data_IF_815485624081
#
_entry.id   IF_815485624081
#
_cell.length_a   1.000
_cell.length_b   1.000
_cell.length_c   1.000
_cell.angle_alpha   90.00
_cell.angle_beta   90.00
_cell.angle_gamma   90.00
#
_symmetry.space_group_name_H-M   'P 1'
#
loop_
_entity.id
_entity.type
_entity.pdbx_description
1 polymer ?
#
# COMPACT_ATOMS: atom_id res chain seq x y z
N UNK A 1 26.42 11.82 -14.56
CA UNK A 1 27.25 11.83 -15.29
C UNK A 1 27.60 10.97 -15.68
N UNK A 2 28.08 9.48 -14.84
CA UNK A 2 28.50 8.52 -15.19
C UNK A 2 27.73 7.77 -16.05
N UNK A 3 26.14 7.71 -15.77
CA UNK A 3 25.67 7.24 -16.80
C UNK A 3 25.07 7.81 -17.76
N UNK A 4 25.21 8.58 -18.40
CA UNK A 4 24.95 9.19 -19.73
C UNK A 4 26.10 8.95 -20.70
N UNK A 5 27.04 8.48 -20.46
CA UNK A 5 28.40 7.98 -21.20
C UNK A 5 28.39 6.01 -21.57
N UNK A 6 27.67 5.63 -20.71
CA UNK A 6 27.75 4.57 -20.70
C UNK A 6 26.76 4.00 -21.41
N UNK A 7 25.48 5.20 -20.99
CA UNK A 7 23.83 4.59 -21.96
C UNK A 7 23.75 4.49 -23.72
N UNK A 8 24.67 4.93 -23.82
CA UNK A 8 24.73 4.99 -25.79
C UNK A 8 25.09 3.71 -25.91
N UNK A 9 25.83 2.57 -25.58
CA UNK A 9 26.23 1.18 -25.44
C UNK A 9 24.78 0.27 -25.59
N UNK A 10 23.70 0.95 -24.66
CA UNK A 10 22.46 0.02 -24.05
C UNK A 10 21.77 0.13 -24.97
N UNK A 11 21.66 0.98 -26.59
CA UNK A 11 20.27 1.10 -27.13
C UNK A 11 19.21 1.60 -26.73
N UNK A 12 18.99 1.68 -25.30
CA UNK A 12 17.73 2.14 -24.77
C UNK A 12 17.06 3.73 -25.05
N UNK A 13 15.53 3.68 -25.47
CA UNK A 13 15.25 4.90 -26.48
C UNK A 13 14.98 5.94 -25.26
N UNK A 14 15.23 6.61 -25.17
CA UNK A 14 15.41 8.19 -24.92
C UNK A 14 14.18 8.49 -23.64
N UNK A 15 12.98 7.77 -24.19
CA UNK A 15 11.59 7.83 -23.48
C UNK A 15 11.78 6.84 -22.31
N UNK A 16 12.56 5.65 -22.12
CA UNK A 16 12.55 4.97 -20.95
C UNK A 16 13.31 5.05 -20.05
N UNK A 17 14.55 6.12 -20.06
CA UNK A 17 15.28 6.76 -19.67
C UNK A 17 14.31 8.23 -18.51
N UNK A 18 13.36 8.20 -18.76
CA UNK A 18 13.00 9.53 -18.09
C UNK A 18 11.98 8.36 -16.94
N UNK A 19 11.58 7.41 -16.85
CA UNK A 19 10.91 6.30 -15.79
C UNK A 19 12.14 6.93 -14.65
N UNK A 20 13.48 6.50 -14.84
CA UNK A 20 14.90 6.92 -14.33
C UNK A 20 15.44 8.62 -14.08
N UNK A 21 13.87 9.42 -14.59
CA UNK A 21 14.27 10.62 -14.26
C UNK A 21 14.29 11.22 -12.85
N UNK A 22 14.89 11.81 -11.87
CA UNK A 22 15.17 11.86 -10.27
C UNK A 22 13.82 12.85 -10.36
N UNK A 23 13.50 14.02 -11.10
CA UNK A 23 12.80 15.21 -11.30
C UNK A 23 10.80 14.21 -11.23
N UNK A 24 10.81 13.34 -11.91
CA UNK A 24 9.36 12.42 -12.63
C UNK A 24 9.39 11.18 -11.57
N UNK A 25 8.65 11.39 -10.40
CA UNK A 25 7.96 10.01 -9.88
C UNK A 25 7.32 9.23 -11.06
N UNK A 26 7.64 8.52 -11.59
CA UNK A 26 7.17 7.43 -12.21
C UNK A 26 6.49 6.51 -11.59
N UNK A 27 5.44 5.96 -11.61
CA UNK A 27 4.93 4.07 -11.16
C UNK A 27 5.81 3.39 -11.06
N UNK A 28 6.00 2.27 -10.05
CA UNK A 28 6.70 1.33 -10.27
C UNK A 28 6.38 0.11 -11.64
N UNK A 29 7.60 0.14 -12.48
CA UNK A 29 7.95 -0.89 -13.53
C UNK A 29 8.88 -1.59 -13.60
N UNK A 30 8.85 -3.12 -14.38
CA UNK A 30 9.79 -3.83 -14.68
C UNK A 30 9.43 -4.05 -16.28
N UNK A 31 10.21 -3.26 -16.85
CA UNK A 31 10.45 -3.43 -18.65
C UNK A 31 11.15 -3.98 -19.09
N UNK A 32 10.93 -5.08 -19.77
CA UNK A 32 11.60 -5.87 -20.69
C UNK A 32 12.80 -4.77 -22.38
N UNK A 33 13.47 -4.53 -22.58
CA UNK A 33 14.09 -4.29 -23.76
C UNK A 33 14.77 -5.00 -24.78
N UNK A 34 15.45 -4.80 -26.09
CA UNK A 34 15.57 -5.87 -26.96
C UNK A 34 17.38 -6.37 -25.92
N UNK A 35 18.09 -5.72 -25.34
CA UNK A 35 19.40 -5.79 -24.27
C UNK A 35 19.20 -5.35 -23.06
N UNK A 36 18.48 -4.84 -22.35
CA UNK A 36 18.21 -4.38 -20.93
C UNK A 36 16.91 -4.72 -20.20
N UNK A 37 16.69 -4.78 -19.52
CA UNK A 37 15.76 -5.07 -18.70
C UNK A 37 15.81 -3.37 -17.66
N UNK A 38 14.90 -2.57 -17.65
CA UNK A 38 14.78 -1.01 -16.61
C UNK A 38 14.24 -1.72 -15.87
N UNK A 39 14.32 -1.24 -14.20
CA UNK A 39 13.77 -1.02 -13.37
C UNK A 39 13.67 -0.49 -12.43
N UNK A 40 12.85 0.28 -12.19
CA UNK A 40 12.16 1.36 -11.06
C UNK A 40 11.16 0.72 -10.15
N UNK A 41 11.70 0.14 -9.32
CA UNK A 41 10.70 -0.46 -8.08
C UNK A 41 11.22 0.58 -6.39
N UNK A 42 10.21 1.58 -6.40
CA UNK A 42 10.40 2.27 -5.25
C UNK A 42 11.86 3.29 -5.61
N UNK A 43 12.38 2.90 -4.36
CA UNK A 43 13.88 3.69 -4.11
C UNK A 43 15.29 2.66 -4.94
N UNK A 44 15.10 1.47 -5.96
CA UNK A 44 15.47 0.79 -6.79
C UNK A 44 15.08 1.60 -8.14
N UNK A 45 16.25 2.12 -8.81
CA UNK A 45 16.26 2.40 -10.35
C UNK A 45 17.50 1.90 -10.90
N UNK A 46 17.33 0.80 -11.64
CA UNK A 46 18.38 -0.40 -12.44
C UNK A 46 18.13 0.03 -13.63
N UNK A 47 18.96 -0.63 -14.35
CA UNK A 47 19.15 -0.80 -15.55
C UNK A 47 20.03 -2.02 -15.44
N UNK A 48 19.54 -3.33 -16.10
CA UNK A 48 20.31 -4.73 -15.98
C UNK A 48 20.50 -4.89 -17.31
N UNK A 49 21.92 -5.44 -17.34
CA UNK A 49 22.27 -6.00 -18.93
C UNK A 49 23.18 -8.09 -18.62
N UNK A 50 22.67 -8.29 -19.68
CA UNK A 50 23.02 -9.97 -19.55
C UNK A 50 24.57 -10.02 -18.48
N UNK A 51 25.08 -8.74 -18.64
CA UNK A 51 26.72 -8.50 -17.85
C UNK A 51 26.93 -7.67 -16.75
N UNK A 52 26.18 -6.80 -16.60
CA UNK A 52 26.21 -5.61 -15.20
C UNK A 52 25.14 -4.85 -15.55
N UNK A 53 25.06 -4.15 -14.24
CA UNK A 53 24.11 -4.24 -13.89
C UNK A 53 24.31 -2.32 -13.34
N UNK A 54 23.67 -1.58 -14.15
CA UNK A 54 23.33 -0.13 -13.82
C UNK A 54 22.82 0.60 -12.88
N UNK A 55 23.44 0.78 -11.66
CA UNK A 55 21.99 1.59 -10.67
C UNK A 55 22.51 3.56 -10.70
N UNK A 56 21.23 3.59 -10.29
CA UNK A 56 21.08 5.11 -10.39
C UNK A 56 21.94 6.17 -9.48
N UNK A 57 21.45 5.26 -8.63
CA UNK A 57 21.84 6.48 -6.87
C UNK A 57 22.37 5.56 -5.94
N UNK A 58 24.03 4.92 -5.93
CA UNK A 58 24.11 3.14 -5.02
C UNK A 58 24.42 4.03 -3.93
N UNK A 59 24.14 5.50 -3.83
CA UNK A 59 24.96 5.49 -2.11
C UNK A 59 23.30 6.07 -1.19
N UNK A 60 21.88 6.12 -1.97
CA UNK A 60 21.08 6.26 -1.10
C UNK A 60 20.73 5.17 0.40
N UNK A 61 20.52 5.33 1.46
CA UNK A 61 20.74 4.75 2.76
C UNK A 61 19.93 3.25 2.07
N UNK A 62 19.07 3.27 1.60
CA UNK A 62 17.97 1.91 1.23
C UNK A 62 18.95 1.09 0.26
N UNK A 63 19.77 1.82 -0.69
CA UNK A 63 20.02 1.34 -1.72
C UNK A 63 21.24 0.72 -1.51
N UNK A 64 22.31 0.92 -0.68
CA UNK A 64 23.34 0.70 -0.30
C UNK A 64 23.15 -0.83 0.17
N UNK A 65 22.42 -1.47 0.92
CA UNK A 65 22.56 -3.00 1.61
C UNK A 65 22.32 -3.85 -0.14
N UNK A 66 21.67 -3.48 -1.02
CA UNK A 66 21.47 -3.67 -2.59
C UNK A 66 22.56 -4.45 -3.28
N UNK A 67 23.25 -2.92 -3.40
CA UNK A 67 24.86 -2.63 -3.66
C UNK A 67 25.76 -4.06 -3.23
N UNK A 68 25.95 -4.16 -1.80
CA UNK A 68 26.60 -5.02 -1.29
C UNK A 68 26.10 -6.71 -1.57
N UNK A 69 24.86 -6.41 -1.72
CA UNK A 69 23.97 -8.08 -2.51
C UNK A 69 24.25 -8.38 -3.52
N UNK A 70 23.89 -7.19 -4.66
CA UNK A 70 24.32 -7.15 -6.36
C UNK A 70 26.11 -7.65 -6.43
N UNK A 71 26.89 -7.17 -5.24
CA UNK A 71 28.08 -7.58 -5.72
C UNK A 71 28.61 -8.94 -5.06
N UNK A 72 27.98 -9.38 -4.14
CA UNK A 72 28.06 -10.99 -3.12
C UNK A 72 27.86 -11.90 -4.26
N UNK A 73 26.37 -11.66 -4.68
CA UNK A 73 26.07 -12.65 -5.58
C UNK A 73 26.56 -12.70 -6.94
N UNK A 74 26.61 -11.61 -7.55
CA UNK A 74 27.36 -11.28 -8.99
C UNK A 74 28.62 -11.05 -9.09
N UNK A 75 29.21 -11.50 -8.35
CA UNK A 75 30.79 -11.77 -8.54
C UNK A 75 30.58 -13.44 -8.87
N UNK A 76 31.65 -13.84 -9.75
CA UNK A 76 31.98 -15.42 -9.75
C UNK A 76 32.78 -15.52 -8.26
N UNK A 77 32.80 -16.50 -7.46
CA UNK A 77 34.11 -16.46 -6.56
C UNK A 77 35.37 -16.60 -7.38
N UNK A 78 36.21 -15.86 -7.53
CA UNK A 78 37.27 -15.73 -8.28
C UNK A 78 38.28 -17.25 -7.53
N UNK A 79 38.63 -18.53 -8.12
CA UNK A 79 38.85 -19.31 -7.78
C UNK A 79 40.35 -18.93 -6.74
N UNK A 80 40.44 -19.32 -5.39
CA UNK A 80 41.42 -19.19 -4.72
C UNK A 80 42.80 -19.89 -5.75
N UNK A 81 43.21 -19.30 -6.37
CA UNK A 81 44.77 -19.56 -6.71
C UNK A 81 46.02 -19.38 -5.32
N UNK A 82 45.43 -20.36 -4.31
CA UNK A 82 46.82 -20.78 -3.53
C UNK A 82 47.70 -21.23 -3.98
N UNK A 83 49.26 -20.47 -4.08
CA UNK A 83 49.86 -20.25 -4.66
C UNK A 83 51.21 -21.00 -3.69
N UNK A 84 51.21 -22.13 -3.59
CA UNK A 84 52.06 -22.85 -3.45
C UNK A 84 52.93 -23.19 -3.96
N UNK A 85 54.24 -22.70 -3.77
CA UNK A 85 55.64 -22.74 -4.20
C UNK A 85 55.89 -24.48 -4.21
N UNK A 86 56.39 -25.53 -5.02
CA UNK A 86 57.09 -26.26 -5.53
C UNK A 86 56.56 -28.10 -4.99
N UNK A 87 57.02 -28.43 -6.32
CA UNK A 87 57.64 -30.06 -5.95
C UNK A 87 56.62 -30.71 -6.26
N UNK A 88 56.84 -31.34 -7.69
CA UNK A 88 56.61 -33.07 -8.60
C UNK A 88 55.75 -33.44 -8.35
N UNK A 89 54.57 -33.79 -8.77
CA UNK A 89 54.17 -35.32 -9.61
C UNK A 89 53.66 -36.21 -8.35
N UNK A 90 52.18 -36.28 -8.12
CA UNK A 90 51.02 -37.57 -8.38
C UNK A 90 49.87 -36.73 -9.08
N UNK A 91 50.03 -38.30 -9.96
CA UNK A 91 48.74 -38.57 -10.70
C UNK A 91 47.98 -38.89 -9.65
N UNK A 92 46.53 -38.40 -9.26
CA UNK A 92 44.97 -38.89 -8.99
C UNK A 92 44.10 -37.89 -8.50
N UNK A 93 42.85 -38.16 -8.80
CA UNK A 93 41.14 -37.84 -9.13
C UNK A 93 41.14 -36.62 -9.55
N UNK A 94 40.64 -36.32 -10.58
CA UNK A 94 39.03 -35.98 -11.06
C UNK A 94 38.42 -35.75 -10.02
N UNK A 95 38.47 -34.59 -9.35
CA UNK A 95 37.61 -33.76 -8.70
C UNK A 95 37.56 -32.22 -9.64
N UNK A 96 36.82 -32.53 -10.97
CA UNK A 96 35.99 -31.58 -11.90
C UNK A 96 34.99 -31.04 -10.91
N UNK A 97 35.02 -30.47 -10.10
CA UNK A 97 33.31 -29.88 -9.40
C UNK A 97 32.64 -29.38 -10.04
N UNK A 98 31.70 -30.14 -10.46
CA UNK A 98 30.48 -29.62 -10.95
C UNK A 98 30.33 -28.20 -10.93
N UNK A 99 30.52 -27.66 -11.87
CA UNK A 99 29.91 -25.85 -11.97
C UNK A 99 28.91 -26.26 -12.22
N UNK A 100 27.96 -25.95 -10.90
CA UNK A 100 26.36 -26.23 -10.93
C UNK A 100 25.84 -26.01 -12.33
N UNK A 101 24.78 -26.59 -13.02
CA UNK A 101 24.39 -26.65 -14.11
C UNK A 101 23.23 -25.90 -13.87
N UNK A 102 23.01 -25.27 -12.50
CA UNK A 102 21.85 -24.91 -12.10
C UNK A 102 22.22 -23.26 -11.81
N UNK A 103 22.58 -22.48 -11.74
CA UNK A 103 23.25 -21.45 -12.29
C UNK A 103 22.30 -20.25 -12.68
N UNK A 104 21.54 -19.76 -12.12
CA UNK A 104 20.52 -18.71 -12.78
C UNK A 104 20.79 -17.63 -13.68
N UNK A 105 20.64 -17.72 -14.85
CA UNK A 105 21.18 -16.24 -15.59
C UNK A 105 21.63 -14.98 -14.89
N UNK A 106 22.60 -14.20 -15.27
CA UNK A 106 23.01 -12.98 -14.76
C UNK A 106 22.16 -11.68 -14.68
N UNK A 107 21.08 -11.75 -15.45
CA UNK A 107 19.57 -10.95 -15.66
C UNK A 107 18.66 -11.13 -14.21
N UNK A 108 18.76 -13.06 -14.00
CA UNK A 108 17.64 -13.29 -13.05
C UNK A 108 18.36 -12.69 -11.60
N UNK A 109 19.59 -13.28 -11.34
CA UNK A 109 19.96 -13.25 -10.37
C UNK A 109 20.28 -11.60 -9.86
N UNK A 110 20.33 -10.73 -10.74
CA UNK A 110 19.97 -9.57 -10.70
C UNK A 110 18.97 -8.73 -10.54
N UNK A 111 18.06 -9.41 -11.04
CA UNK A 111 16.29 -8.77 -10.61
C UNK A 111 15.62 -9.80 -9.65
N UNK A 112 16.61 -10.80 -8.99
CA UNK A 112 15.88 -11.40 -7.50
C UNK A 112 16.34 -10.50 -6.66
N UNK A 113 18.23 -10.30 -6.82
CA UNK A 113 18.30 -8.94 -5.64
C UNK A 113 17.62 -7.92 -5.40
N UNK A 114 17.42 -7.77 -6.74
CA UNK A 114 16.10 -6.07 -6.45
C UNK A 114 14.69 -6.32 -6.35
N UNK A 115 14.27 -7.52 -6.66
CA UNK A 115 12.94 -7.99 -5.81
C UNK A 115 12.61 -8.64 -4.20
N UNK A 116 14.17 -9.07 -4.10
CA UNK A 116 13.80 -9.45 -2.52
C UNK A 116 14.35 -8.08 -1.40
N UNK A 117 14.99 -7.18 -2.07
CA UNK A 117 15.30 -6.09 -1.39
C UNK A 117 14.15 -5.43 -1.24
N UNK A 118 13.47 -4.87 -2.30
CA UNK A 118 12.10 -4.36 -2.07
C UNK A 118 10.72 -5.00 -1.16
N UNK A 119 10.59 -5.97 -1.86
CA UNK A 119 9.48 -7.51 -0.87
C UNK A 119 10.31 -6.98 0.61
N UNK A 120 11.64 -7.25 0.80
CA UNK A 120 11.89 -7.27 2.48
C UNK A 120 11.82 -5.83 2.90
N UNK A 121 11.73 -4.82 2.33
CA UNK A 121 11.90 -3.66 2.95
C UNK A 121 10.17 -2.84 2.97
N UNK A 122 9.37 -3.17 2.01
CA UNK A 122 8.20 -3.32 2.25
C UNK A 122 7.79 -4.47 3.63
N UNK A 123 8.05 -5.40 3.53
CA UNK A 123 7.35 -6.20 4.90
C UNK A 123 7.79 -5.50 6.10
N UNK A 124 8.90 -5.13 6.06
CA UNK A 124 9.80 -4.82 7.34
C UNK A 124 9.06 -3.32 7.94
N UNK A 125 8.24 -2.61 7.13
CA UNK A 125 7.67 -1.44 7.15
C UNK A 125 6.74 -1.50 7.24
N UNK A 126 5.79 -2.25 6.54
CA UNK A 126 4.53 -3.22 7.34
C UNK A 126 4.75 -3.52 8.82
N UNK A 127 5.75 -4.11 9.21
CA UNK A 127 6.07 -4.95 10.37
C UNK A 127 5.83 -3.52 11.66
N UNK A 128 7.10 -2.59 10.95
CA UNK A 128 6.71 -1.82 12.10
C UNK A 128 5.71 -0.90 12.24
N UNK A 129 4.99 -1.12 11.31
CA UNK A 129 3.95 -0.33 11.56
C UNK A 129 2.69 -0.74 12.44
N UNK A 130 2.85 -1.76 11.97
CA UNK A 130 1.75 -2.89 12.65
C UNK A 130 1.93 -2.80 14.70
N UNK A 131 3.79 -2.88 14.67
CA UNK A 131 4.01 -2.77 15.85
C UNK A 131 3.97 -1.36 16.69
N UNK A 132 3.65 -0.31 15.94
CA UNK A 132 3.36 1.18 16.10
C UNK A 132 2.08 1.35 15.98
N UNK A 133 1.68 0.17 15.32
CA UNK A 133 -0.66 0.40 15.40
C UNK A 133 -1.11 -0.21 16.92
N UNK A 134 -0.85 -1.17 17.25
CA UNK A 134 -1.44 -2.11 18.02
C UNK A 134 -1.67 -1.44 19.68
N UNK A 135 -0.51 -0.72 19.66
CA UNK A 135 -0.38 0.26 21.11
C UNK A 135 -1.19 1.39 20.81
N UNK A 136 -1.18 1.99 19.88
CA UNK A 136 -1.89 3.44 19.73
C UNK A 136 -3.61 3.66 19.67
N UNK A 137 -4.15 1.93 19.07
CA UNK A 137 -5.25 1.60 18.99
C UNK A 137 -5.58 1.07 20.72
N UNK A 138 -5.07 0.41 21.12
CA UNK A 138 -5.15 0.08 22.99
C UNK A 138 -5.30 1.72 23.45
N UNK A 139 -4.22 2.58 23.13
CA UNK A 139 -4.45 3.85 24.26
C UNK A 139 -5.30 4.47 23.78
N UNK A 140 -5.91 4.51 22.54
CA UNK A 140 -7.19 5.31 22.07
C UNK A 140 -8.52 4.48 22.85
N UNK A 141 -8.69 3.29 22.77
CA UNK A 141 -9.40 2.52 23.48
C UNK A 141 -10.06 2.61 25.23
N UNK A 142 -8.57 3.19 25.87
CA UNK A 142 -8.13 3.21 27.32
C UNK A 142 -8.89 4.81 27.25
N UNK A 143 -8.61 5.73 26.48
CA UNK A 143 -8.62 6.85 27.02
C UNK A 143 -8.50 7.89 25.27
N UNK A 144 -9.64 7.85 25.54
CA UNK A 144 -10.47 8.68 23.89
C UNK A 144 -9.52 10.77 24.24
N UNK A 145 -8.84 10.92 23.59
CA UNK A 145 -7.95 12.00 23.64
C UNK A 145 -7.56 12.45 22.37
N UNK A 146 -7.37 14.14 21.84
CA UNK A 146 -7.12 14.76 20.79
C UNK A 146 -5.88 13.98 20.66
N UNK A 147 -5.04 14.14 20.92
CA UNK A 147 -3.49 13.40 20.89
C UNK A 147 -3.57 12.15 20.20
N UNK A 148 -4.62 10.85 21.17
CA UNK A 148 -4.39 9.49 20.43
C UNK A 148 -5.61 9.35 19.58
N UNK A 149 -6.24 10.65 18.91
CA UNK A 149 -7.07 10.15 17.94
C UNK A 149 -6.06 10.76 16.98
N UNK A 150 -4.90 12.11 17.09
CA UNK A 150 -4.03 12.41 15.95
C UNK A 150 -3.43 11.21 15.67
N UNK A 151 -2.60 10.41 16.64
CA UNK A 151 -1.75 9.72 16.17
C UNK A 151 -2.14 8.55 16.00
N UNK A 152 -3.69 7.90 15.94
CA UNK A 152 -4.24 6.94 15.00
C UNK A 152 -4.81 7.55 13.81
N UNK A 153 -4.71 9.36 13.65
CA UNK A 153 -4.98 9.39 12.04
C UNK A 153 -4.00 9.42 11.58
N UNK A 154 -2.57 9.53 12.07
CA UNK A 154 -1.37 9.60 11.31
C UNK A 154 -0.84 8.05 11.03
N UNK A 155 -1.09 7.18 11.89
CA UNK A 155 -0.79 5.77 11.19
C UNK A 155 -1.55 5.39 10.56
N UNK A 156 -3.33 5.94 10.10
CA UNK A 156 -4.20 5.22 9.05
C UNK A 156 -3.29 6.06 8.02
N UNK A 157 -3.06 7.46 7.76
CA UNK A 157 -1.94 7.72 6.54
C UNK A 157 -1.37 7.23 6.22
N UNK A 158 -0.31 6.96 7.14
CA UNK A 158 0.92 6.21 6.70
C UNK A 158 0.49 4.81 6.23
N UNK A 159 -0.66 4.33 6.73
CA UNK A 159 -1.04 2.85 6.18
C UNK A 159 -1.28 2.82 5.11
N UNK A 160 -2.74 4.23 4.46
CA UNK A 160 -2.94 4.27 3.02
C UNK A 160 -1.63 4.68 2.04
N UNK A 161 -0.85 5.17 2.75
CA UNK A 161 0.43 5.40 1.89
C UNK A 161 1.19 4.02 1.30
N UNK A 162 1.52 3.45 2.44
CA UNK A 162 2.10 2.04 2.80
C UNK A 162 1.11 0.89 1.73
N UNK A 163 -0.31 0.94 1.85
CA UNK A 163 -0.80 -0.14 0.76
C UNK A 163 -0.73 0.14 -0.37
N UNK A 164 -0.72 1.59 -0.72
CA UNK A 164 -0.52 2.12 -2.24
C UNK A 164 0.30 1.70 -2.69
N UNK A 165 1.56 1.48 -1.88
CA UNK A 165 3.40 1.14 -2.35
C UNK A 165 3.11 -0.18 -2.67
N UNK A 166 2.99 -1.09 -2.10
CA UNK A 166 2.78 -2.41 -1.90
C UNK A 166 1.75 -3.04 -2.81
N UNK A 167 0.72 -2.66 -3.43
CA UNK A 167 -0.26 -2.46 -4.44
C UNK A 167 0.45 -2.05 -5.85
N UNK A 168 1.04 -0.74 -6.05
CA UNK A 168 1.86 -0.72 -7.05
C UNK A 168 2.59 -2.03 -7.26
N UNK A 169 3.64 -2.62 -6.79
CA UNK A 169 4.65 -3.37 -6.82
C UNK A 169 4.08 -4.73 -7.39
N UNK A 170 2.86 -5.03 -6.51
CA UNK A 170 1.77 -6.49 -6.70
C UNK A 170 1.33 -6.21 -7.89
N UNK A 171 0.37 -4.96 -8.63
CA UNK A 171 0.06 -4.76 -9.79
C UNK A 171 1.30 -5.28 -11.00
N UNK A 172 2.58 -4.68 -10.94
CA UNK A 172 3.09 -4.82 -11.87
C UNK A 172 3.80 -6.10 -11.92
N UNK A 173 3.82 -6.72 -11.18
CA UNK A 173 4.67 -7.86 -10.56
C UNK A 173 3.20 -9.09 -11.48
N UNK A 174 2.03 -8.53 -11.46
CA UNK A 174 0.78 -9.40 -11.57
C UNK A 174 0.67 -9.24 -13.19
N UNK A 175 0.33 -7.78 -13.62
CA UNK A 175 0.51 -7.49 -15.31
C UNK A 175 1.90 -8.09 -16.03
N UNK A 176 3.18 -8.46 -15.69
CA UNK A 176 4.38 -9.05 -16.27
C UNK A 176 4.17 -10.70 -15.62
N UNK A 177 3.63 -11.78 -15.06
CA UNK A 177 3.26 -12.49 -15.27
C UNK A 177 2.09 -13.32 -15.75
N UNK A 178 0.64 -11.80 -15.99
CA UNK A 178 0.02 -12.67 -16.58
C UNK A 178 0.34 -12.39 -18.75
N UNK A 179 1.33 -11.88 -18.56
CA UNK A 179 1.78 -11.97 -20.44
C UNK A 179 3.23 -12.64 -20.55
N UNK A 180 3.16 -13.93 -21.38
CA UNK A 180 4.26 -14.78 -21.34
C UNK A 180 5.21 -13.72 -22.54
N UNK A 181 4.89 -12.83 -23.61
CA UNK A 181 5.80 -12.68 -24.32
C UNK A 181 6.62 -11.02 -23.66
N UNK A 182 6.08 -10.56 -22.50
CA UNK A 182 6.71 -9.26 -21.34
C UNK A 182 7.89 -10.31 -20.84
N UNK A 183 7.53 -11.29 -20.58
CA UNK A 183 8.34 -12.50 -19.63
C UNK A 183 9.66 -12.90 -20.58
N UNK A 184 9.46 -13.40 -21.78
CA UNK A 184 10.16 -13.42 -22.70
C UNK A 184 11.30 -12.25 -23.08
N UNK A 185 10.99 -11.18 -23.01
CA UNK A 185 11.36 -9.75 -23.02
C UNK A 185 12.40 -9.79 -22.08
N UNK A 186 12.22 -10.35 -20.36
CA UNK A 186 13.45 -10.34 -19.57
C UNK A 186 14.42 -11.38 -19.92
N UNK A 187 15.20 -12.47 -20.94
CA UNK A 187 15.73 -13.48 -21.09
C UNK A 187 16.57 -12.71 -22.29
N UNK A 188 17.52 -11.95 -21.54
CA UNK A 188 18.22 -11.20 -21.89
C UNK A 188 19.85 -11.94 -22.95
N UNK A 189 20.45 -13.15 -21.77
CA UNK A 189 21.31 -13.64 -22.04
C UNK A 189 20.83 -14.85 -23.54
N UNK A 190 19.82 -15.08 -23.56
CA UNK A 190 19.12 -15.94 -24.78
C UNK A 190 19.23 -15.12 -26.33
N UNK A 191 18.85 -13.41 -26.06
CA UNK A 191 18.70 -12.64 -27.14
C UNK A 191 20.32 -11.84 -27.44
N UNK A 192 21.08 -12.05 -26.70
CA UNK A 192 22.45 -12.02 -26.78
C UNK A 192 23.09 -13.06 -27.69
N UNK A 193 22.79 -14.42 -27.24
CA UNK A 193 23.60 -15.82 -27.68
C UNK A 193 22.88 -16.37 -29.11
N UNK A 194 21.21 -15.69 -29.04
CA UNK A 194 20.32 -16.06 -30.05
C UNK A 194 20.65 -15.93 -31.58
N UNK A 195 20.88 -16.92 -32.43
CA UNK A 195 21.22 -16.24 -33.76
C UNK A 195 20.76 -14.86 -34.38
N UNK A 196 21.79 -14.57 -34.61
CA UNK A 196 21.10 -12.96 -35.56
C UNK A 196 20.32 -13.55 -36.84
N UNK A 197 18.66 -13.42 -36.67
CA UNK A 197 18.49 -13.81 -37.55
C UNK A 197 18.51 -12.75 -38.80
N UNK A 198 18.61 -12.92 -39.85
CA UNK A 198 18.82 -12.08 -40.95
C UNK A 198 17.90 -10.99 -40.80
N UNK A 199 17.86 -9.71 -40.80
CA UNK A 199 17.59 -8.40 -41.64
C UNK A 199 16.69 -9.00 -42.54
N UNK A 200 15.53 -9.03 -42.19
CA UNK A 200 14.17 -8.97 -42.93
C UNK A 200 14.56 -7.83 -44.46
N UNK A 201 15.46 -7.84 -44.99
CA UNK A 201 16.12 -7.69 -45.99
C UNK A 201 14.38 -6.87 -47.14
N UNK A 202 14.05 -5.61 -46.64
CA UNK A 202 13.34 -5.40 -48.23
C UNK A 202 12.83 -5.69 -49.46
N UNK A 203 11.76 -6.48 -49.49
CA UNK A 203 11.40 -7.57 -50.37
C UNK A 203 11.21 -5.68 -51.21
N UNK A 204 12.03 -5.70 -52.40
CA UNK A 204 11.69 -4.88 -53.43
C UNK A 204 10.46 -5.99 -54.00
N UNK A 205 9.50 -4.61 -54.42
CA UNK A 205 8.42 -4.44 -55.22
C UNK A 205 9.50 -4.29 -56.79
N UNK A 206 9.08 -5.65 -57.44
CA UNK A 206 9.83 -6.16 -59.03
C UNK A 206 7.80 -6.27 -59.68
N UNK A 207 7.98 -5.39 -59.82
CA UNK A 207 6.34 -5.42 -60.96
C UNK A 207 6.96 -6.12 -62.59
N UNK A 208 5.98 -6.54 -62.58
CA UNK A 208 5.98 -7.53 -63.99
C UNK A 208 4.53 -7.85 -64.33
N UNK A 209 3.99 -7.07 -65.37
CA UNK A 209 2.68 -7.44 -65.78
C UNK A 209 2.25 -8.78 -67.19
N UNK A 210 0.86 -9.36 -66.63
CA UNK A 210 0.28 -10.21 -68.32
C UNK A 210 0.62 -11.58 -67.75
N UNK A 211 -0.32 -12.82 -67.93
CA UNK A 211 -1.54 -12.58 -68.66
C UNK A 211 -2.38 -14.45 -68.59
N UNK A 212 -3.55 -14.12 -68.69
CA UNK A 212 -4.62 -14.90 -67.83
C UNK A 212 -5.03 -16.35 -68.85
N UNK A 213 -5.59 -16.76 -67.69
CA UNK A 213 -6.04 -18.61 -68.11
C UNK A 213 -6.66 -18.86 -66.94
N UNK A 214 -8.19 -18.58 -67.11
CA UNK A 214 -9.23 -19.53 -67.07
C UNK A 214 -9.74 -21.07 -65.75
N UNK A 215 -10.36 -20.72 -64.94
CA UNK A 215 -10.32 -22.41 -64.43
C UNK A 215 -11.14 -21.98 -63.02
N UNK A 216 -12.85 -22.01 -62.65
CA UNK A 216 -13.31 -22.44 -62.17
C UNK A 216 -13.39 -22.63 -60.53
N UNK A 217 -14.59 -21.80 -59.92
CA UNK A 217 -15.17 -21.96 -58.53
C UNK A 217 -14.50 -23.39 -57.61
N UNK A 218 -14.44 -23.08 -56.44
CA UNK A 218 -15.30 -23.50 -55.32
C UNK A 218 -15.27 -22.95 -54.48
N UNK A 219 -16.07 -22.07 -53.37
CA UNK A 219 -15.97 -21.78 -51.88
C UNK A 219 -15.74 -22.66 -50.81
N UNK A 220 -14.71 -22.98 -49.98
CA UNK A 220 -14.66 -23.26 -48.58
C UNK A 220 -13.94 -22.57 -47.79
N UNK A 221 -15.67 -22.12 -47.31
CA UNK A 221 -15.30 -21.40 -45.69
C UNK A 221 -14.59 -22.84 -44.75
N UNK A 222 -13.09 -22.40 -44.66
CA UNK A 222 -12.70 -23.02 -43.84
C UNK A 222 -12.13 -22.37 -42.57
N UNK A 223 -12.26 -22.33 -41.60
CA UNK A 223 -12.33 -21.56 -40.44
C UNK A 223 -10.97 -22.66 -40.10
N UNK A 224 -9.85 -21.73 -40.46
CA UNK A 224 -8.59 -22.35 -39.97
C UNK A 224 -8.44 -21.69 -38.86
N UNK A 225 -8.76 -22.98 -37.40
CA UNK A 225 -8.26 -23.12 -36.57
C UNK A 225 -6.81 -22.59 -36.08
N UNK A 226 -7.16 -21.16 -35.44
CA UNK A 226 -6.05 -20.47 -34.93
C UNK A 226 -5.51 -21.33 -33.48
N UNK A 227 -4.58 -22.71 -33.79
CA UNK A 227 -3.48 -23.35 -33.73
C UNK A 227 -2.19 -22.71 -33.81
N UNK A 228 -2.01 -21.57 -33.32
CA UNK A 228 -0.47 -21.24 -33.38
C UNK A 228 0.18 -21.89 -31.99
N UNK A 229 0.20 -22.92 -31.81
CA UNK A 229 1.85 -23.14 -31.67
C UNK A 229 2.22 -22.92 -30.16
N UNK A 230 1.16 -24.05 -29.54
CA UNK A 230 1.32 -24.66 -27.98
C UNK A 230 2.60 -25.06 -28.16
N UNK A 231 4.30 -24.18 -27.93
CA UNK A 231 5.30 -24.65 -28.14
C UNK A 231 6.43 -23.92 -27.49
N UNK A 232 6.25 -23.28 -26.61
CA UNK A 232 6.90 -22.32 -25.92
C UNK A 232 6.79 -22.11 -24.39
N UNK A 233 5.72 -22.64 -23.83
CA UNK A 233 5.31 -22.43 -22.70
C UNK A 233 6.45 -22.83 -21.49
N UNK A 234 7.18 -23.67 -22.20
CA UNK A 234 8.20 -24.23 -21.19
C UNK A 234 9.70 -23.19 -21.22
N UNK A 235 9.51 -22.26 -22.09
CA UNK A 235 10.38 -21.18 -22.02
C UNK A 235 10.92 -20.29 -21.08
N UNK A 236 9.51 -19.79 -20.30
CA UNK A 236 9.74 -18.51 -19.36
C UNK A 236 9.25 -19.61 -17.79
N UNK A 237 9.62 -20.75 -17.60
CA UNK A 237 9.00 -21.14 -16.47
C UNK A 237 9.65 -20.91 -15.06
N UNK A 238 11.25 -21.10 -15.74
CA UNK A 238 12.14 -20.49 -14.43
C UNK A 238 12.13 -19.07 -14.01
N UNK A 239 11.89 -18.21 -14.95
CA UNK A 239 11.32 -17.34 -14.65
C UNK A 239 10.00 -17.02 -14.07
N UNK A 240 9.35 -17.35 -14.40
CA UNK A 240 8.03 -17.69 -13.84
C UNK A 240 7.66 -17.85 -12.17
N UNK A 241 8.45 -19.11 -12.25
CA UNK A 241 8.36 -19.33 -10.26
C UNK A 241 9.53 -18.85 -9.80
N UNK A 242 10.36 -17.98 -10.33
CA UNK A 242 11.01 -16.80 -9.25
C UNK A 242 9.68 -16.07 -9.61
N UNK A 243 9.22 -14.96 -10.09
CA UNK A 243 8.38 -13.69 -9.99
C UNK A 243 7.51 -14.65 -9.43
N UNK A 244 6.66 -15.39 -9.35
CA UNK A 244 5.44 -15.73 -8.79
C UNK A 244 5.87 -16.24 -7.29
N UNK A 245 6.83 -16.72 -6.67
CA UNK A 245 7.50 -16.28 -5.27
C UNK A 245 8.09 -14.94 -4.32
N UNK A 246 8.38 -14.45 -5.36
CA UNK A 246 7.80 -12.26 -4.94
C UNK A 246 6.14 -11.88 -5.06
N UNK A 247 5.59 -12.77 -5.87
CA UNK A 247 4.38 -12.06 -6.33
C UNK A 247 3.35 -12.42 -4.80
N UNK A 248 3.98 -13.86 -4.50
CA UNK A 248 2.98 -14.95 -3.19
C UNK A 248 3.60 -13.77 -1.88
N UNK A 249 4.85 -13.38 -1.92
CA UNK A 249 5.51 -12.45 -0.64
C UNK A 249 4.91 -11.29 -0.70
N UNK A 250 4.80 -10.86 -1.55
CA UNK A 250 4.09 -8.79 -1.40
C UNK A 250 2.88 -9.09 -1.52
N UNK A 251 1.85 -10.26 -1.97
CA UNK A 251 0.18 -10.28 -2.03
C UNK A 251 0.17 -11.10 -0.76
N UNK A 252 1.14 -11.50 0.29
CA UNK A 252 1.25 -12.09 1.57
C UNK A 252 1.53 -10.51 2.96
N UNK A 253 2.41 -9.67 2.34
CA UNK A 253 2.20 -8.32 2.59
C UNK A 253 1.27 -7.37 2.45
N UNK A 254 0.80 -6.97 1.23
CA UNK A 254 -0.88 -6.69 1.23
C UNK A 254 -2.23 -7.40 1.99
N UNK A 255 -1.94 -8.53 2.61
CA UNK A 255 -3.05 -8.83 3.45
C UNK A 255 -2.59 -8.60 4.38
N UNK A 256 -1.73 -8.99 5.39
CA UNK A 256 -1.20 -7.88 6.59
C UNK A 256 -2.02 -6.55 6.49
N UNK A 257 -1.43 -5.81 5.72
CA UNK A 257 -2.18 -4.52 5.55
C UNK A 257 -3.34 -4.95 5.48
N UNK A 258 -4.16 -5.38 5.02
CA UNK A 258 -5.45 -4.98 4.54
C UNK A 258 -6.21 -5.76 6.00
N UNK A 259 -5.34 -6.50 6.53
CA UNK A 259 -6.03 -6.80 8.40
C UNK A 259 -5.73 -5.64 8.91
N UNK A 260 -4.77 -5.16 9.11
CA UNK A 260 -4.55 -4.13 10.26
C UNK A 260 -5.18 -3.26 9.95
N UNK A 261 -6.03 -3.03 8.45
CA UNK A 261 -6.07 -1.58 7.90
C UNK A 261 -7.96 -2.06 8.89
N UNK A 262 -8.57 -2.92 8.51
CA UNK A 262 -9.59 -3.12 8.94
C UNK A 262 -9.99 -3.43 10.49
N UNK A 263 -8.69 -3.13 11.03
CA UNK A 263 -8.73 -3.52 12.50
C UNK A 263 -8.62 -2.03 12.58
N UNK A 264 -7.61 -1.12 12.62
CA UNK A 264 -7.94 0.36 12.64
C UNK A 264 -9.17 1.18 12.30
N UNK A 265 -9.68 1.06 11.19
CA UNK A 265 -11.29 1.04 10.70
C UNK A 265 -11.78 0.75 11.71
N UNK A 266 -12.27 -0.57 12.12
CA UNK A 266 -13.40 -1.61 13.19
C UNK A 266 -13.08 -0.41 14.82
N UNK A 267 -11.77 -0.19 15.17
CA UNK A 267 -11.74 0.57 15.88
C UNK A 267 -12.32 2.12 15.96
N UNK A 268 -11.73 2.49 14.99
CA UNK A 268 -12.49 4.08 14.92
C UNK A 268 -13.79 4.13 15.04
N UNK A 269 -14.66 2.86 14.04
CA UNK A 269 -15.95 2.93 14.71
C UNK A 269 -16.33 3.05 16.01
N UNK A 270 -16.28 2.07 16.87
CA UNK A 270 -16.02 1.97 18.26
C UNK A 270 -15.93 2.84 18.80
N UNK A 271 -15.08 3.86 18.44
CA UNK A 271 -14.51 4.88 19.27
C UNK A 271 -15.62 6.23 18.61
N UNK A 272 -15.89 6.33 17.60
CA UNK A 272 -17.33 7.09 17.21
C UNK A 272 -18.54 6.82 17.58
N UNK A 273 -19.00 5.24 18.32
CA UNK A 273 -20.07 5.12 19.04
C UNK A 273 -19.72 5.58 20.31
N UNK A 274 -19.02 5.48 20.75
CA UNK A 274 -18.35 5.90 22.59
C UNK A 274 -18.84 6.96 22.68
N UNK A 275 -17.87 7.92 21.69
CA UNK A 275 -18.50 9.78 21.48
C UNK A 275 -19.36 9.74 21.47
N UNK A 276 -20.48 9.20 20.56
CA UNK A 276 -21.82 9.16 20.39
C UNK A 276 -22.75 8.86 22.03
N UNK A 277 -22.25 8.07 22.46
CA UNK A 277 -22.44 7.98 23.92
C UNK A 277 -22.29 8.52 24.74
N UNK A 278 -21.21 9.28 24.95
CA UNK A 278 -20.90 10.58 25.88
C UNK A 278 -21.31 11.50 25.44
N UNK A 279 -21.85 12.05 24.11
CA UNK A 279 -22.73 13.67 24.19
C UNK A 279 -23.89 13.11 23.85
N UNK A 280 -24.77 12.39 24.18
CA UNK A 280 -25.88 11.98 24.82
C UNK A 280 -26.04 11.99 26.18
N UNK A 281 -25.10 11.37 27.04
CA UNK A 281 -25.25 11.45 28.71
C UNK A 281 -25.14 13.10 28.72
N UNK A 282 -24.15 13.45 27.90
CA UNK A 282 -23.49 15.42 28.04
C UNK A 282 -25.41 15.82 27.65
N UNK A 283 -25.81 15.83 26.62
CA UNK A 283 -27.25 16.34 26.62
C UNK A 283 -28.00 16.30 27.65
N UNK A 284 -27.99 14.92 27.91
CA UNK A 284 -29.33 14.35 29.10
C UNK A 284 -29.13 15.23 30.51
N UNK A 285 -28.36 15.47 31.01
CA UNK A 285 -27.46 16.16 31.99
C UNK A 285 -28.06 17.31 31.55
N UNK A 286 -27.45 18.14 30.35
CA UNK A 286 -27.98 19.66 29.91
C UNK A 286 -29.15 19.73 30.44
N UNK A 287 -30.01 18.90 29.66
CA UNK A 287 -31.71 18.59 29.77
C UNK A 287 -32.02 19.25 31.42
N UNK A 288 -31.16 18.03 32.10
CA UNK A 288 -31.61 17.94 33.37
C UNK A 288 -31.35 19.28 34.18
N UNK A 289 -30.28 19.87 33.91
CA UNK A 289 -30.05 21.08 34.36
C UNK A 289 -31.06 22.54 33.89
N UNK A 290 -31.10 22.09 32.78
CA UNK A 290 -31.91 23.43 31.95
C UNK A 290 -33.10 23.15 32.64
N UNK A 291 -34.18 22.14 32.61
CA UNK A 291 -35.50 22.04 33.31
C UNK A 291 -34.92 22.61 35.04
N UNK A 292 -34.06 22.13 35.65
CA UNK A 292 -33.79 22.73 37.08
C UNK A 292 -33.56 24.10 36.88
N UNK A 293 -33.24 24.91 36.05
CA UNK A 293 -32.93 25.99 36.34
C UNK A 293 -34.31 27.42 35.70
N UNK A 294 -35.04 26.21 34.89
CA UNK A 294 -36.43 26.83 34.20
C UNK A 294 -37.47 26.63 35.55
N UNK A 295 -37.61 25.66 36.36
CA UNK A 295 -38.56 25.52 37.84
C UNK A 295 -37.96 26.33 38.65
N UNK A 296 -36.40 26.91 38.96
CA UNK A 296 -36.22 27.64 39.88
C UNK A 296 -36.42 29.01 39.58
N UNK A 297 -36.41 29.38 38.05
CA UNK A 297 -36.90 31.07 37.45
C UNK A 297 -38.17 31.12 38.04
N UNK A 298 -39.08 29.96 37.63
CA UNK A 298 -40.06 30.42 37.93
C UNK A 298 -40.58 30.34 39.78
N UNK A 299 -39.97 29.74 40.73
CA UNK A 299 -39.98 30.14 42.08
C UNK A 299 -39.58 31.17 42.11
N UNK A 300 -38.28 31.97 41.61
CA UNK A 300 -38.21 33.20 41.75
C UNK A 300 -38.91 34.03 41.50
N UNK A 301 -39.32 33.88 40.71
CA UNK A 301 -40.39 35.04 40.16
C UNK A 301 -41.10 35.18 40.82
N UNK A 302 -41.94 34.10 41.70
CA UNK A 302 -43.12 34.45 42.35
C UNK A 302 -42.39 35.23 43.53
N UNK A 303 -41.11 34.51 44.57
CA UNK A 303 -40.34 35.31 45.66
C UNK A 303 -40.19 36.54 45.30
N UNK A 304 -39.79 36.73 43.94
CA UNK A 304 -39.35 38.82 43.80
C UNK A 304 -40.52 39.44 43.97
N UNK A 305 -42.24 38.85 43.46
CA UNK A 305 -43.04 40.10 43.49
C UNK A 305 -43.23 39.86 44.53
N UNK A 306 -43.53 39.25 45.97
CA UNK A 306 -43.62 38.80 46.63
C UNK A 306 -42.51 39.74 48.02
N UNK A 307 -41.21 39.45 47.31
CA UNK A 307 -40.10 40.18 47.97
C UNK A 307 -40.10 41.92 47.94
N UNK A 308 -41.12 42.62 47.02
CA UNK A 308 -41.05 43.65 46.66
C UNK A 308 -41.83 44.42 47.82
N UNK A 309 -40.80 45.83 48.49
CA UNK A 309 -41.67 45.99 49.74
C UNK A 309 -43.12 47.56 49.42
N UNK A 310 -44.01 47.06 48.51
CA UNK A 310 -44.97 47.18 48.10
C UNK A 310 -46.13 47.29 49.31
N UNK A 311 -46.78 48.28 49.79
CA UNK A 311 -47.85 48.12 50.66
C UNK A 311 -48.54 47.75 50.49
N UNK A 312 -49.12 46.23 51.35
CA UNK A 312 -50.56 45.69 50.55
C UNK A 312 -51.08 45.54 52.12
N UNK A 313 -52.75 45.37 51.37
CA UNK A 313 -53.25 45.58 52.31
C UNK A 313 -53.29 44.68 53.54
N UNK A 314 -52.60 43.74 53.41
CA UNK A 314 -52.77 42.07 54.40
C UNK A 314 -51.20 42.22 55.19
N UNK A 315 -50.80 42.99 54.98
CA UNK A 315 -49.41 42.98 55.70
C UNK A 315 -49.83 43.13 57.16
N UNK A 316 -50.45 43.98 57.81
CA UNK A 316 -50.65 44.29 59.25
C UNK A 316 -51.54 42.89 59.96
N UNK A 317 -52.04 41.84 59.49
CA UNK A 317 -52.45 41.01 60.38
C UNK A 317 -52.17 39.51 59.47
N UNK A 318 -51.62 39.48 58.50
CA UNK A 318 -51.45 38.04 58.28
C UNK A 318 -50.18 37.62 57.89
N UNK A 319 -48.68 37.94 58.64
CA UNK A 319 -47.71 37.26 58.55
C UNK A 319 -47.66 35.99 57.89
N UNK A 320 -48.44 34.96 58.14
CA UNK A 320 -48.82 33.72 57.97
C UNK A 320 -48.97 33.50 55.94
N UNK A 321 -49.57 34.15 55.29
CA UNK A 321 -49.84 34.19 54.10
C UNK A 321 -48.34 34.55 53.09
N UNK A 322 -47.53 34.92 53.45
CA UNK A 322 -45.84 34.97 52.59
C UNK A 322 -45.98 33.77 53.02
N UNK A 323 -45.46 33.06 53.75
CA UNK A 323 -45.17 31.64 54.25
C UNK A 323 -45.80 30.55 53.69
N UNK A 324 -47.18 30.74 53.34
CA UNK A 324 -48.15 29.56 52.59
C UNK A 324 -47.48 30.10 51.42
N UNK A 325 -47.56 31.05 50.81
CA UNK A 325 -47.09 31.68 49.00
C UNK A 325 -45.81 30.67 48.87
N UNK A 326 -44.88 31.06 49.31
CA UNK A 326 -43.68 30.41 49.51
C UNK A 326 -43.07 28.79 49.73
N UNK A 327 -44.29 28.58 50.46
CA UNK A 327 -44.80 27.28 50.47
C UNK A 327 -44.95 26.39 49.32
N UNK A 328 -45.98 26.60 48.63
CA UNK A 328 -46.86 26.61 47.90
C UNK A 328 -45.79 26.24 46.20
N UNK A 329 -45.74 27.72 46.40
CA UNK A 329 -44.75 28.03 44.94
C UNK A 329 -43.66 27.06 44.60
N UNK A 330 -42.85 26.57 46.04
CA UNK A 330 -42.00 25.60 46.21
C UNK A 330 -42.20 24.38 45.64
N UNK A 331 -43.45 23.86 46.75
CA UNK A 331 -43.92 22.51 46.00
C UNK A 331 -44.71 22.75 44.28
N UNK A 332 -44.91 23.73 43.80
CA UNK A 332 -45.40 23.62 42.58
C UNK A 332 -44.53 23.58 41.57
N UNK A 333 -42.97 25.07 41.95
CA UNK A 333 -41.94 24.39 41.53
C UNK A 333 -41.44 23.10 40.97
N UNK A 334 -41.30 22.16 42.28
CA UNK A 334 -40.97 20.83 42.23
C UNK A 334 -41.64 20.14 41.44
N UNK A 335 -43.10 19.90 41.43
CA UNK A 335 -43.65 19.09 40.73
C UNK A 335 -43.88 19.43 38.87
N UNK A 336 -43.13 20.66 38.31
CA UNK A 336 -43.34 20.82 37.66
C UNK A 336 -41.69 20.65 37.03
N UNK A 337 -40.69 20.95 37.64
CA UNK A 337 -39.60 19.90 37.85
C UNK A 337 -39.95 18.62 37.31
N UNK A 338 -40.66 17.54 38.07
CA UNK A 338 -40.70 16.39 37.97
C UNK A 338 -41.23 16.25 36.64
N UNK A 339 -42.78 16.61 36.58
CA UNK A 339 -43.61 16.53 35.32
C UNK A 339 -42.75 16.52 34.35
N UNK A 340 -41.75 17.39 33.95
CA UNK A 340 -40.65 18.11 32.89
C UNK A 340 -39.89 16.54 32.92
N UNK A 341 -38.96 16.03 33.85
CA UNK A 341 -38.31 15.14 33.57
C UNK A 341 -39.09 13.51 33.29
N UNK A 342 -40.29 13.30 33.87
CA UNK A 342 -40.89 12.50 33.80
C UNK A 342 -41.26 12.63 31.73
N UNK A 343 -41.98 13.77 31.10
CA UNK A 343 -42.51 13.61 30.29
C UNK A 343 -41.05 13.56 29.33
N UNK A 344 -39.99 13.60 29.72
CA UNK A 344 -38.65 13.83 28.70
C UNK A 344 -38.17 11.99 28.84
N UNK A 345 -38.74 11.46 29.69
CA UNK A 345 -38.41 9.81 30.17
C UNK A 345 -39.26 9.25 29.07
N UNK A 346 -40.67 9.74 29.19
CA UNK A 346 -41.81 9.02 28.43
C UNK A 346 -41.21 9.43 26.81
N UNK A 347 -40.55 10.02 26.11
CA UNK A 347 -40.45 10.13 25.08
C UNK A 347 -39.14 10.04 24.98
N UNK A 348 -38.35 9.15 25.79
CA UNK A 348 -36.67 8.53 25.31
C UNK A 348 -35.89 9.25 25.04
N UNK A 349 -35.92 10.52 25.35
CA UNK A 349 -34.96 11.48 25.62
C UNK A 349 -33.82 11.45 26.22
N UNK A 350 -34.36 10.70 27.36
CA UNK A 350 -33.60 10.37 28.70
C UNK A 350 -33.53 9.13 29.21
N UNK A 351 -32.57 8.43 28.54
CA UNK A 351 -32.37 7.07 28.96
C UNK A 351 -32.73 6.20 29.81
N UNK A 352 -33.62 5.09 29.49
CA UNK A 352 -34.38 4.02 30.43
C UNK A 352 -32.98 3.78 31.32
#
# INVERSE_FOLDING_TARGET
MWISTRLYRVQIHARDLRILDPLLSYPSTIMGRERAIVLNLEHIKAIITAEEVLLRDPFEENVVPVVEELRRRLHPLAPQIVQDEGGENVSVQHDLEIIDEDESPFEFRALEVALEAICSFLDARTTELETSAYPALDELTSKISSKNLDRVRKLKSAMSRLTARVQKVRDELEQLLDDDDDMADLYLSRKLFGPLSPLSGSAATNWGPASPTIGSRISRTSRASTATIHGNDNDVEELEMLLEAYFMQIDGTLNKLTTLREYIDDTEDYINIQLDNQRNQLIQLELFLSSGTVSLSIYSLVAGIFGMNIPYSWNNNHAHVFRLVVIFSGIASALFFVAIIVYARQKGLVGS
#
